data_IF_515891605965
#
_entry.id   IF_515891605965
#
_cell.length_a   1.000
_cell.length_b   1.000
_cell.length_c   1.000
_cell.angle_alpha   90.00
_cell.angle_beta   90.00
_cell.angle_gamma   90.00
#
_symmetry.space_group_name_H-M   'P 1'
#
loop_
_entity.id
_entity.type
_entity.pdbx_description
1 polymer ?
#
# COMPACT_ATOMS: atom_id res chain seq x y z
N UNK A 1 -23.00 -1.96 -21.26
CA UNK A 1 -21.74 -1.57 -21.69
C UNK A 1 -20.83 -3.13 -21.64
N UNK A 2 -20.05 -3.49 -22.12
CA UNK A 2 -19.66 -5.01 -21.91
C UNK A 2 -18.06 -5.09 -20.66
N UNK A 3 -18.39 -5.71 -20.33
CA UNK A 3 -17.08 -6.19 -19.58
C UNK A 3 -16.10 -6.78 -19.99
N UNK A 4 -14.65 -6.10 -20.06
CA UNK A 4 -13.61 -6.65 -20.87
C UNK A 4 -13.17 -7.49 -20.20
N UNK A 5 -13.71 -8.83 -20.28
CA UNK A 5 -12.98 -10.41 -19.66
C UNK A 5 -12.61 -10.49 -20.25
N UNK A 6 -11.12 -10.65 -20.58
CA UNK A 6 -10.28 -10.82 -21.43
C UNK A 6 -9.37 -12.27 -20.71
N UNK A 7 -10.10 -13.31 -21.11
CA UNK A 7 -9.31 -14.25 -20.28
C UNK A 7 -7.57 -14.70 -21.03
N UNK A 8 -6.57 -15.27 -20.15
CA UNK A 8 -5.01 -15.30 -20.10
C UNK A 8 -5.05 -16.09 -20.96
N UNK A 9 -5.87 -16.90 -22.17
CA UNK A 9 -5.23 -17.64 -23.55
C UNK A 9 -5.56 -16.72 -24.80
N UNK A 10 -6.62 -15.42 -24.32
CA UNK A 10 -6.44 -14.42 -26.33
C UNK A 10 -5.13 -13.84 -25.75
N UNK A 11 -4.63 -13.87 -24.72
CA UNK A 11 -2.81 -13.15 -25.31
C UNK A 11 -1.67 -13.61 -25.79
N UNK A 12 -2.32 -15.11 -26.30
CA UNK A 12 -1.25 -15.81 -26.96
C UNK A 12 -1.24 -15.54 -28.17
N UNK A 13 -1.76 -15.33 -28.84
CA UNK A 13 -2.28 -15.42 -30.13
C UNK A 13 -1.29 -13.61 -31.31
N UNK A 14 -0.80 -12.97 -30.26
CA UNK A 14 -0.19 -12.03 -30.59
C UNK A 14 1.57 -11.72 -31.13
N UNK A 15 1.79 -13.22 -31.14
CA UNK A 15 3.64 -13.50 -30.78
C UNK A 15 4.18 -13.85 -31.92
N UNK A 16 3.54 -13.66 -33.17
CA UNK A 16 4.57 -14.11 -34.25
C UNK A 16 5.21 -12.94 -34.93
N UNK A 17 4.88 -11.92 -35.00
CA UNK A 17 5.88 -10.69 -35.61
C UNK A 17 6.95 -9.87 -34.37
N UNK A 18 7.48 -10.12 -33.50
CA UNK A 18 8.03 -9.17 -32.85
C UNK A 18 9.62 -9.92 -32.34
N UNK A 19 9.79 -11.26 -32.51
CA UNK A 19 10.99 -12.27 -32.31
C UNK A 19 12.18 -12.34 -32.82
N UNK A 20 11.89 -11.49 -34.52
CA UNK A 20 13.09 -11.29 -35.30
C UNK A 20 13.86 -10.54 -35.08
N UNK A 21 14.22 -9.69 -34.73
CA UNK A 21 15.01 -8.30 -34.81
C UNK A 21 15.84 -7.78 -32.78
N UNK A 22 15.86 -8.49 -32.04
CA UNK A 22 16.60 -8.67 -31.04
C UNK A 22 17.27 -9.60 -30.36
N UNK A 23 18.61 -9.51 -31.14
CA UNK A 23 19.98 -10.38 -30.71
C UNK A 23 20.91 -9.38 -30.81
N UNK A 24 21.19 -8.78 -29.55
CA UNK A 24 22.11 -8.45 -28.93
C UNK A 24 22.64 -8.22 -27.78
N UNK A 25 23.87 -8.70 -27.37
CA UNK A 25 24.42 -9.35 -26.40
C UNK A 25 24.65 -8.91 -25.25
N UNK A 26 24.37 -8.82 -24.42
CA UNK A 26 24.83 -9.16 -22.92
C UNK A 26 23.81 -9.80 -21.99
N UNK A 27 22.41 -9.87 -21.70
CA UNK A 27 21.70 -10.17 -20.63
C UNK A 27 21.31 -11.67 -21.26
N UNK A 28 21.76 -12.10 -22.16
CA UNK A 28 22.44 -13.68 -22.35
C UNK A 28 22.56 -14.57 -21.36
N UNK A 29 23.40 -14.07 -20.08
CA UNK A 29 23.59 -15.36 -19.05
C UNK A 29 22.99 -15.55 -18.01
N UNK A 30 22.11 -14.30 -17.91
CA UNK A 30 21.42 -14.76 -16.46
C UNK A 30 19.95 -15.70 -16.87
N UNK A 31 19.06 -15.70 -18.19
CA UNK A 31 18.26 -15.86 -19.41
C UNK A 31 18.56 -17.66 -19.40
N UNK A 32 19.47 -17.98 -19.27
CA UNK A 32 19.97 -19.57 -19.53
C UNK A 32 19.61 -20.36 -18.02
N UNK A 33 19.36 -19.81 -17.01
CA UNK A 33 19.18 -20.64 -15.82
C UNK A 33 17.84 -20.44 -15.42
N UNK A 34 16.91 -20.27 -16.19
CA UNK A 34 15.55 -20.12 -15.77
C UNK A 34 14.63 -21.42 -16.26
N UNK A 35 13.59 -21.74 -15.77
CA UNK A 35 12.71 -22.89 -16.45
C UNK A 35 12.32 -22.07 -17.59
N UNK A 36 11.31 -22.84 -18.26
CA UNK A 36 10.49 -22.48 -19.78
C UNK A 36 9.21 -21.49 -19.03
N UNK A 37 8.75 -21.75 -17.81
CA UNK A 37 7.91 -21.02 -16.88
C UNK A 37 8.43 -19.86 -16.35
N UNK A 38 9.41 -19.62 -15.93
CA UNK A 38 9.49 -18.33 -15.61
C UNK A 38 10.88 -17.82 -16.58
N UNK A 39 10.93 -18.40 -17.62
CA UNK A 39 11.16 -17.29 -18.69
C UNK A 39 10.09 -16.85 -19.52
N UNK A 40 8.89 -17.48 -19.25
CA UNK A 40 7.80 -16.81 -20.17
C UNK A 40 6.93 -15.93 -18.61
N UNK A 41 7.32 -16.22 -17.75
CA UNK A 41 6.58 -15.01 -16.81
C UNK A 41 7.95 -13.74 -17.02
N UNK A 42 9.01 -13.74 -16.65
CA UNK A 42 9.92 -12.67 -16.84
C UNK A 42 9.63 -11.96 -18.76
N UNK A 43 9.20 -12.93 -19.27
CA UNK A 43 8.68 -11.99 -20.79
C UNK A 43 7.62 -11.34 -21.18
N UNK A 44 6.62 -11.54 -20.14
CA UNK A 44 5.63 -10.99 -20.09
C UNK A 44 5.33 -10.05 -19.34
N UNK A 45 6.26 -9.62 -18.29
CA UNK A 45 6.44 -8.53 -17.13
C UNK A 45 7.36 -7.69 -18.23
N UNK A 46 8.60 -8.01 -18.69
CA UNK A 46 9.16 -7.30 -19.83
C UNK A 46 8.30 -6.35 -20.90
N UNK A 47 7.53 -7.17 -21.43
CA UNK A 47 6.40 -6.85 -22.20
C UNK A 47 5.72 -5.57 -21.97
N UNK A 48 5.22 -5.66 -20.44
CA UNK A 48 4.02 -4.87 -19.48
C UNK A 48 5.31 -3.48 -18.83
N UNK A 49 5.88 -4.19 -18.82
CA UNK A 49 7.40 -2.52 -18.54
C UNK A 49 7.62 -1.81 -19.54
N UNK A 50 8.02 -2.35 -20.61
CA UNK A 50 8.17 -1.47 -22.00
C UNK A 50 6.84 -0.84 -22.37
N UNK A 51 5.94 -1.71 -22.55
CA UNK A 51 4.41 -0.55 -22.79
C UNK A 51 4.08 -0.13 -21.70
N UNK A 52 4.04 0.17 -20.45
CA UNK A 52 4.57 1.08 -19.52
C UNK A 52 4.96 1.83 -19.34
N UNK A 53 6.35 2.09 -19.87
CA UNK A 53 7.40 2.87 -19.96
C UNK A 53 6.78 3.94 -21.59
N UNK A 54 6.69 3.28 -22.45
CA UNK A 54 6.37 4.18 -23.50
C UNK A 54 4.71 5.01 -23.69
N UNK A 55 4.01 4.17 -22.50
CA UNK A 55 2.99 5.02 -22.37
C UNK A 55 3.26 6.21 -21.10
N UNK A 56 4.25 6.55 -20.64
CA UNK A 56 4.73 7.45 -19.27
C UNK A 56 5.12 8.56 -20.03
N UNK A 57 5.61 8.11 -21.52
CA UNK A 57 6.19 9.24 -22.12
C UNK A 57 5.31 9.99 -23.13
N UNK A 58 3.74 9.71 -23.16
CA UNK A 58 2.59 10.27 -24.05
C UNK A 58 2.81 11.90 -23.81
N UNK A 59 2.65 12.57 -24.68
CA UNK A 59 2.39 13.66 -24.02
C UNK A 59 0.67 13.97 -24.05
N UNK A 60 0.29 14.70 -23.39
CA UNK A 60 -0.91 14.70 -22.69
C UNK A 60 -2.09 16.20 -23.08
N UNK A 61 -0.70 17.26 -23.77
CA UNK A 61 -1.36 18.12 -24.33
C UNK A 61 -2.50 17.88 -25.35
N UNK A 62 -3.64 18.50 -24.78
CA UNK A 62 -4.74 19.04 -26.38
C UNK A 62 -4.38 19.96 -27.21
N UNK A 63 -3.38 19.33 -28.34
CA UNK A 63 -3.85 20.06 -29.62
C UNK A 63 -4.86 19.90 -30.46
N UNK A 64 -5.71 20.43 -30.82
CA UNK A 64 -7.05 20.48 -32.01
C UNK A 64 -6.21 19.46 -33.20
N UNK A 65 -6.23 18.30 -33.39
CA UNK A 65 -5.88 17.62 -34.32
C UNK A 65 -5.80 15.64 -33.27
N UNK A 66 -6.34 14.55 -34.08
CA UNK A 66 -6.15 13.13 -33.13
C UNK A 66 -5.04 12.94 -33.69
N UNK A 67 -3.83 13.30 -32.94
CA UNK A 67 -2.24 12.65 -33.19
C UNK A 67 -1.78 12.74 -32.28
N UNK A 68 -1.34 11.61 -31.34
CA UNK A 68 -0.75 10.92 -30.30
C UNK A 68 0.74 11.37 -30.31
N UNK A 69 1.29 12.05 -29.76
CA UNK A 69 2.54 12.16 -29.73
C UNK A 69 3.65 11.80 -28.69
N UNK A 70 4.53 11.45 -28.66
CA UNK A 70 5.46 10.96 -27.36
C UNK A 70 6.87 12.22 -27.18
N UNK A 71 6.91 11.90 -25.79
CA UNK A 71 8.35 13.18 -25.80
C UNK A 71 9.32 12.17 -24.57
N UNK A 72 10.93 11.52 -25.30
CA UNK A 72 11.74 10.95 -24.81
C UNK A 72 13.22 11.56 -25.33
N UNK A 73 14.11 11.58 -24.29
CA UNK A 73 15.63 12.30 -24.30
C UNK A 73 15.67 13.34 -25.03
N UNK A 74 14.33 14.30 -25.10
CA UNK A 74 14.10 15.71 -25.58
C UNK A 74 13.79 15.94 -27.18
N UNK A 75 13.60 14.61 -27.61
CA UNK A 75 12.49 14.14 -28.94
C UNK A 75 11.25 13.70 -28.99
N UNK A 76 10.73 14.55 -29.77
CA UNK A 76 9.51 14.18 -30.15
C UNK A 76 8.94 13.19 -31.14
N UNK A 77 8.60 12.10 -30.93
CA UNK A 77 7.76 11.30 -31.43
C UNK A 77 6.40 11.29 -32.05
N UNK A 78 5.99 11.22 -33.10
CA UNK A 78 4.83 11.35 -33.92
C UNK A 78 3.96 10.16 -34.52
N UNK A 79 5.11 8.57 -34.33
CA UNK A 79 4.51 7.66 -34.74
C UNK A 79 4.99 7.20 -33.63
N UNK A 80 4.01 5.60 -33.02
CA UNK A 80 4.23 4.61 -32.02
C UNK A 80 5.62 3.76 -32.57
N UNK A 81 5.67 3.75 -33.62
CA UNK A 81 7.03 2.74 -34.48
C UNK A 81 8.49 3.54 -33.99
N UNK A 82 8.44 4.73 -34.01
CA UNK A 82 9.29 5.24 -33.64
C UNK A 82 9.81 5.45 -32.36
N UNK A 83 8.67 5.75 -31.48
CA UNK A 83 8.99 5.67 -29.98
C UNK A 83 9.40 4.72 -29.36
N UNK A 84 8.69 3.56 -30.20
CA UNK A 84 9.02 1.87 -29.50
C UNK A 84 10.65 1.57 -30.00
N UNK A 85 11.09 2.41 -31.51
CA UNK A 85 12.28 1.89 -31.85
C UNK A 85 13.11 2.54 -30.90
N UNK A 86 13.36 3.87 -30.70
CA UNK A 86 14.12 4.76 -29.75
C UNK A 86 13.96 3.88 -28.39
N UNK A 87 12.98 3.50 -27.34
CA UNK A 87 12.88 3.33 -26.68
C UNK A 87 13.97 1.93 -26.53
N UNK A 88 13.75 1.04 -27.33
CA UNK A 88 14.09 -0.43 -27.74
C UNK A 88 15.47 -0.30 -27.08
N UNK A 89 16.36 0.81 -28.22
CA UNK A 89 17.79 1.21 -28.01
C UNK A 89 17.89 1.66 -27.43
N UNK A 90 17.75 2.47 -26.50
CA UNK A 90 18.12 3.48 -25.61
C UNK A 90 17.70 3.94 -24.30
N UNK A 91 16.42 2.91 -24.18
CA UNK A 91 16.31 2.40 -22.99
C UNK A 91 15.91 1.37 -22.10
N UNK A 92 16.72 -0.08 -23.22
CA UNK A 92 16.99 -1.31 -23.01
C UNK A 92 17.28 -1.72 -21.46
N UNK A 93 17.98 -0.96 -20.79
CA UNK A 93 18.69 -1.47 -19.75
C UNK A 93 17.87 -0.79 -18.35
N UNK A 94 16.90 0.51 -18.18
CA UNK A 94 15.88 0.66 -17.51
C UNK A 94 14.70 0.10 -17.62
N UNK A 95 14.53 -0.82 -18.95
CA UNK A 95 13.13 -1.69 -18.86
C UNK A 95 14.01 -3.16 -18.83
N UNK A 96 14.78 -3.06 -18.97
CA UNK A 96 15.23 -4.57 -17.70
C UNK A 96 15.26 -4.32 -16.21
N UNK A 97 15.73 -3.80 -15.53
CA UNK A 97 15.16 -3.08 -14.19
C UNK A 97 13.60 -3.41 -14.21
N UNK A 98 13.14 -2.58 -14.43
CA UNK A 98 11.58 -2.29 -14.37
C UNK A 98 11.19 -3.84 -14.51
N UNK A 99 11.86 -4.52 -15.48
CA UNK A 99 11.10 -6.07 -16.03
C UNK A 99 11.46 -6.81 -14.75
N UNK A 100 12.24 -6.62 -14.43
CA UNK A 100 13.06 -7.19 -13.30
C UNK A 100 12.24 -7.45 -11.63
N UNK A 101 12.11 -6.04 -11.27
CA UNK A 101 11.45 -5.41 -10.53
C UNK A 101 10.09 -5.86 -10.62
N UNK A 102 9.23 -5.91 -11.73
CA UNK A 102 7.83 -6.76 -11.54
C UNK A 102 7.78 -8.25 -11.65
N UNK A 103 8.78 -8.53 -12.30
CA UNK A 103 8.98 -10.46 -12.17
C UNK A 103 8.97 -10.74 -10.72
N UNK A 104 10.21 -10.05 -10.01
CA UNK A 104 10.11 -10.38 -8.53
C UNK A 104 8.91 -10.22 -7.73
N UNK A 105 8.00 -9.43 -7.93
CA UNK A 105 7.03 -8.89 -7.13
C UNK A 105 6.45 -9.92 -7.69
N UNK A 106 5.91 -10.74 -8.92
CA UNK A 106 5.24 -11.81 -9.70
C UNK A 106 5.36 -13.10 -9.19
N UNK A 107 6.85 -13.53 -8.60
CA UNK A 107 6.99 -14.41 -7.67
C UNK A 107 7.02 -14.18 -6.12
N UNK A 108 7.08 -13.45 -5.63
CA UNK A 108 6.92 -12.84 -4.42
C UNK A 108 5.68 -13.31 -4.08
N UNK A 109 4.60 -12.88 -5.39
CA UNK A 109 2.78 -13.00 -4.71
C UNK A 109 2.48 -14.67 -5.10
N UNK A 110 2.68 -15.19 -5.71
CA UNK A 110 2.77 -16.74 -5.94
C UNK A 110 3.47 -17.75 -4.80
N UNK A 111 4.30 -16.96 -4.52
CA UNK A 111 5.15 -17.96 -3.01
C UNK A 111 4.02 -17.63 -2.33
N UNK A 112 3.96 -16.43 -1.84
CA UNK A 112 2.36 -16.11 -1.23
C UNK A 112 1.30 -16.76 -1.41
N UNK A 113 0.94 -16.90 -2.36
CA UNK A 113 -0.39 -17.47 -2.71
C UNK A 113 -0.42 -19.18 -2.48
N UNK A 114 0.76 -19.99 -2.79
CA UNK A 114 1.23 -21.20 -2.68
C UNK A 114 2.05 -21.38 -1.34
N UNK A 115 2.39 -20.87 -0.23
CA UNK A 115 2.54 -20.76 1.14
C UNK A 115 0.66 -20.72 1.73
N UNK A 116 0.41 -19.79 0.95
CA UNK A 116 -0.90 -19.85 1.50
C UNK A 116 -1.79 -21.32 1.64
N UNK A 117 -2.05 -21.78 0.37
CA UNK A 117 -2.48 -22.37 -0.26
C UNK A 117 -1.57 -23.88 0.57
N UNK A 118 -0.66 -24.13 1.23
CA UNK A 118 -0.04 -25.47 1.55
C UNK A 118 -0.57 -25.28 3.41
N UNK A 119 -0.16 -23.88 3.98
CA UNK A 119 -0.52 -23.70 5.32
C UNK A 119 -2.50 -23.63 5.43
N UNK A 120 -3.39 -23.39 3.86
CA UNK A 120 -4.64 -23.68 4.68
C UNK A 120 -5.26 -25.38 4.45
N UNK A 121 -4.32 -26.32 3.75
CA UNK A 121 -4.32 -27.28 3.19
C UNK A 121 -4.37 -28.55 4.33
N UNK A 122 -3.15 -27.97 5.42
CA UNK A 122 -3.36 -28.90 6.89
C UNK A 122 -4.41 -29.03 7.16
N UNK A 123 -5.10 -30.42 7.13
CA UNK A 123 -6.08 -30.62 8.24
C UNK A 123 -6.00 -30.40 9.51
N UNK A 124 -6.69 -29.04 10.10
CA UNK A 124 -6.43 -29.43 11.78
C UNK A 124 -7.82 -30.44 12.32
N UNK A 125 -7.34 -30.92 13.07
CA UNK A 125 -8.31 -31.70 14.07
C UNK A 125 -9.70 -30.38 14.09
N UNK A 126 -11.06 -30.89 14.13
CA UNK A 126 -12.16 -29.90 14.14
C UNK A 126 -11.94 -29.66 15.95
N UNK A 127 -11.45 -28.35 15.70
CA UNK A 127 -11.91 -27.63 17.11
C UNK A 127 -13.16 -26.90 17.26
N UNK A 128 -13.88 -27.16 18.27
CA UNK A 128 -15.04 -26.62 18.40
C UNK A 128 -14.98 -24.87 18.31
N UNK A 129 -15.39 -24.31 17.47
CA UNK A 129 -15.52 -22.98 17.33
C UNK A 129 -16.24 -22.01 17.72
N UNK A 130 -17.92 -23.04 17.95
CA UNK A 130 -19.09 -22.35 18.13
C UNK A 130 -18.85 -21.48 19.33
N UNK A 131 -18.19 -21.90 20.04
CA UNK A 131 -18.52 -21.07 21.30
C UNK A 131 -18.09 -19.73 21.76
N UNK A 132 -17.14 -19.23 20.16
CA UNK A 132 -16.96 -17.89 20.02
C UNK A 132 -17.31 -17.06 18.94
N UNK A 133 -18.34 -17.60 18.08
CA UNK A 133 -19.39 -17.56 17.11
C UNK A 133 -20.86 -16.85 17.66
N UNK A 134 -20.99 -15.65 17.96
CA UNK A 134 -22.02 -14.95 18.03
C UNK A 134 -23.58 -15.39 17.36
N UNK A 135 -24.49 -14.95 18.57
CA UNK A 135 -25.62 -15.46 18.79
C UNK A 135 -26.47 -14.48 17.58
N UNK A 136 -26.61 -14.42 16.29
CA UNK A 136 -26.64 -13.37 15.35
C UNK A 136 -28.30 -13.15 14.98
N UNK A 137 -28.79 -14.06 15.87
CA UNK A 137 -30.90 -14.60 15.91
C UNK A 137 -31.85 -13.16 15.42
N UNK A 138 -31.33 -12.16 16.53
CA UNK A 138 -31.48 -10.77 16.85
C UNK A 138 -31.33 -10.03 15.44
N UNK A 139 -30.17 -10.59 14.39
CA UNK A 139 -30.13 -9.47 13.35
C UNK A 139 -30.81 -10.01 12.50
N UNK A 140 -31.95 -9.32 11.62
CA UNK A 140 -32.00 -10.36 9.98
C UNK A 140 -31.13 -10.21 9.38
N UNK A 141 -31.27 -11.28 8.02
CA UNK A 141 -30.44 -11.73 7.04
C UNK A 141 -29.94 -9.97 6.08
N UNK A 142 -30.96 -9.27 6.19
CA UNK A 142 -31.44 -7.95 5.49
C UNK A 142 -30.43 -7.29 6.22
N UNK A 143 -30.23 -7.02 7.50
CA UNK A 143 -29.93 -5.80 8.51
C UNK A 143 -28.08 -6.74 8.03
N UNK A 144 -27.56 -7.77 7.96
CA UNK A 144 -26.37 -8.07 7.44
C UNK A 144 -25.75 -7.55 6.68
N UNK A 145 -26.82 -7.46 5.22
CA UNK A 145 -26.14 -7.61 3.91
C UNK A 145 -26.75 -6.33 3.26
N UNK A 146 -27.47 -5.61 3.66
CA UNK A 146 -27.81 -4.14 3.53
C UNK A 146 -28.35 -2.81 4.39
N UNK A 147 -27.78 -1.98 4.02
CA UNK A 147 -27.49 -0.59 5.04
C UNK A 147 -26.25 0.22 4.70
N UNK A 148 -25.93 1.34 5.39
CA UNK A 148 -25.13 1.88 5.85
C UNK A 148 -23.91 0.88 6.66
N UNK A 149 -22.55 1.29 5.65
CA UNK A 149 -21.63 0.11 6.28
C UNK A 149 -20.06 0.98 6.92
N UNK A 150 -19.79 0.33 6.76
CA UNK A 150 -18.00 0.59 7.24
C UNK A 150 -16.86 -0.29 7.29
N UNK A 151 -16.01 -0.10 6.80
CA UNK A 151 -14.40 -0.89 6.91
C UNK A 151 -13.65 -0.52 7.83
N UNK A 152 -13.61 -1.39 8.60
CA UNK A 152 -12.24 -2.01 9.92
C UNK A 152 -10.78 -1.98 9.81
N UNK A 153 -10.19 -1.33 10.25
CA UNK A 153 -8.90 -1.87 9.56
C UNK A 153 -8.26 -2.18 11.54
N UNK A 154 -7.66 -3.11 11.63
CA UNK A 154 -7.34 -3.67 13.09
C UNK A 154 -6.54 -4.67 13.17
N UNK A 155 -5.27 -4.32 13.67
CA UNK A 155 -4.23 -5.82 14.51
C UNK A 155 -4.35 -5.90 16.03
N UNK A 156 -3.39 -6.85 16.46
CA UNK A 156 -2.97 -7.33 17.77
C UNK A 156 -1.85 -8.59 17.24
N UNK A 157 -1.08 -7.62 17.87
CA UNK A 157 -0.02 -8.98 18.35
C UNK A 157 -0.17 -9.42 19.54
N UNK A 158 0.26 -10.89 19.32
CA UNK A 158 0.11 -11.59 20.49
C UNK A 158 0.02 -12.76 20.30
N UNK A 159 0.91 -13.79 20.92
CA UNK A 159 0.94 -15.44 20.50
C UNK A 159 -0.30 -16.39 20.52
N UNK A 160 -0.11 -16.60 19.20
CA UNK A 160 -0.99 -17.87 19.06
C UNK A 160 -0.51 -19.15 18.83
N UNK A 161 -0.64 -19.71 19.39
CA UNK A 161 -0.34 -21.33 19.58
C UNK A 161 -0.84 -22.46 18.34
N UNK A 162 -2.29 -21.90 17.58
CA UNK A 162 -2.25 -22.61 16.59
C UNK A 162 -3.21 -21.55 15.74
N UNK A 163 -2.81 -20.85 14.62
CA UNK A 163 -3.03 -20.07 13.65
C UNK A 163 -4.40 -20.71 12.97
N UNK A 164 -4.27 -21.98 12.72
CA UNK A 164 -5.40 -22.64 12.09
C UNK A 164 -6.47 -22.87 13.03
N UNK A 165 -6.96 -22.81 13.64
CA UNK A 165 -8.46 -22.17 14.50
C UNK A 165 -8.80 -21.28 14.28
N UNK A 166 -7.84 -19.94 14.60
CA UNK A 166 -8.35 -18.73 14.47
C UNK A 166 -8.51 -18.33 13.39
N UNK A 167 -7.76 -19.17 12.17
CA UNK A 167 -8.23 -18.89 11.11
C UNK A 167 -9.71 -19.33 10.68
N UNK A 168 -9.96 -20.57 11.17
CA UNK A 168 -11.11 -21.41 11.05
C UNK A 168 -12.08 -20.66 11.62
N UNK A 169 -12.04 -19.90 12.74
CA UNK A 169 -12.63 -19.14 13.71
C UNK A 169 -13.37 -17.93 12.77
N UNK A 170 -12.04 -17.06 12.16
CA UNK A 170 -12.32 -15.73 11.34
C UNK A 170 -12.94 -15.83 10.48
N UNK A 171 -12.66 -17.33 9.78
CA UNK A 171 -13.49 -17.50 8.17
C UNK A 171 -15.19 -17.77 8.65
N UNK A 172 -15.34 -18.58 9.62
CA UNK A 172 -17.01 -18.63 10.00
C UNK A 172 -17.45 -17.27 10.88
N UNK A 173 -16.82 -16.39 11.29
CA UNK A 173 -17.39 -15.64 11.67
C UNK A 173 -17.19 -14.35 10.92
N UNK A 174 -16.62 -14.41 9.72
CA UNK A 174 -16.58 -13.93 8.49
C UNK A 174 -18.13 -13.78 7.53
N UNK A 175 -17.62 -15.36 7.46
CA UNK A 175 -19.27 -15.43 6.30
C UNK A 175 -20.29 -14.98 7.11
N UNK A 176 -20.48 -15.76 8.16
CA UNK A 176 -21.61 -15.66 8.80
C UNK A 176 -22.42 -13.87 9.16
N UNK A 177 -21.46 -13.34 9.00
CA UNK A 177 -21.89 -11.90 9.16
C UNK A 177 -21.76 -11.07 7.72
N UNK A 178 -21.53 -12.05 6.94
CA UNK A 178 -21.51 -11.34 5.17
C UNK A 178 -20.13 -10.54 4.85
N UNK A 179 -19.18 -10.19 5.76
CA UNK A 179 -18.06 -9.51 5.14
C UNK A 179 -17.17 -9.70 4.69
N UNK A 180 -16.72 -8.69 3.84
CA UNK A 180 -15.58 -8.92 2.99
C UNK A 180 -14.37 -8.95 3.49
N UNK A 181 -13.58 -8.67 2.72
CA UNK A 181 -11.71 -8.55 3.11
C UNK A 181 -10.78 -9.30 3.41
N UNK A 182 -9.37 -8.99 4.12
CA UNK A 182 -8.80 -9.64 4.31
C UNK A 182 -8.37 -9.87 5.75
N UNK A 183 -8.13 -11.11 6.15
CA UNK A 183 -7.34 -11.37 7.71
C UNK A 183 -6.43 -12.17 7.63
N UNK A 184 -5.22 -11.75 7.90
CA UNK A 184 -4.10 -12.51 8.59
C UNK A 184 -4.00 -13.16 9.56
N UNK A 185 -4.04 -14.05 10.12
CA UNK A 185 -3.20 -15.36 11.12
C UNK A 185 -2.03 -15.46 11.64
N UNK A 186 -1.07 -15.24 12.34
CA UNK A 186 -0.24 -15.63 12.13
C UNK A 186 0.24 -16.18 13.72
N UNK A 187 1.68 -17.01 13.85
CA UNK A 187 1.93 -17.27 15.40
C UNK A 187 2.01 -15.84 16.41
N UNK A 188 2.35 -14.69 15.48
CA UNK A 188 2.72 -13.52 16.33
C UNK A 188 1.41 -12.57 16.64
N UNK A 189 -0.15 -13.26 15.76
CA UNK A 189 -0.93 -12.60 15.99
C UNK A 189 -2.05 -12.17 14.88
N UNK A 190 -2.79 -11.50 14.88
CA UNK A 190 -3.85 -10.90 13.52
C UNK A 190 -3.60 -9.73 13.06
N UNK A 191 -4.34 -9.61 11.79
CA UNK A 191 -3.97 -8.51 11.05
C UNK A 191 -5.63 -8.46 10.16
N UNK A 192 -6.31 -7.57 10.16
CA UNK A 192 -7.35 -7.73 9.65
C UNK A 192 -7.71 -6.72 9.04
N UNK A 193 -8.10 -6.25 7.50
CA UNK A 193 -8.82 -5.25 7.00
C UNK A 193 -10.15 -5.80 6.50
N UNK A 194 -11.83 -5.30 7.20
CA UNK A 194 -12.88 -5.79 6.70
C UNK A 194 -14.00 -5.03 6.32
N UNK A 195 -14.67 -5.33 5.88
CA UNK A 195 -16.07 -4.36 5.26
C UNK A 195 -17.37 -4.62 5.52
N UNK A 196 -18.36 -4.61 5.73
CA UNK A 196 -19.68 -4.88 5.87
C UNK A 196 -20.34 -4.04 6.32
N UNK A 197 -22.31 -4.28 6.48
CA UNK A 197 -23.04 -3.19 7.30
C UNK A 197 -22.35 -3.05 8.77
N UNK A 198 -22.58 -1.58 9.22
CA UNK A 198 -23.14 -1.34 10.35
C UNK A 198 -23.20 -2.21 11.06
N UNK A 199 -24.00 -2.97 11.27
CA UNK A 199 -24.49 -3.95 12.16
C UNK A 199 -23.74 -5.58 12.07
N UNK A 200 -23.31 -5.82 10.93
CA UNK A 200 -22.26 -6.83 11.03
C UNK A 200 -20.80 -6.49 11.76
N UNK A 201 -20.08 -5.44 11.07
CA UNK A 201 -19.10 -5.18 11.51
C UNK A 201 -19.01 -4.62 13.38
N UNK A 202 -20.11 -4.01 13.41
CA UNK A 202 -20.29 -3.97 15.14
C UNK A 202 -20.02 -5.21 15.75
N UNK A 203 -21.33 -6.50 15.23
CA UNK A 203 -21.47 -7.50 15.85
C UNK A 203 -19.67 -8.48 15.23
N UNK A 204 -18.91 -8.23 14.88
CA UNK A 204 -17.19 -8.81 14.60
C UNK A 204 -16.55 -7.75 15.46
N UNK A 205 -16.66 -6.85 15.86
CA UNK A 205 -15.85 -6.02 16.70
C UNK A 205 -16.18 -6.92 18.07
N UNK A 206 -17.82 -6.57 18.49
CA UNK A 206 -18.17 -7.37 19.75
C UNK A 206 -17.50 -9.08 19.67
N UNK A 207 -17.79 -9.61 18.88
CA UNK A 207 -16.77 -11.21 18.59
C UNK A 207 -15.73 -11.13 19.03
N UNK A 208 -14.41 -10.44 18.30
CA UNK A 208 -13.61 -10.35 18.51
C UNK A 208 -12.64 -9.90 20.17
N UNK A 209 -13.58 -8.93 20.45
CA UNK A 209 -13.25 -8.30 21.82
C UNK A 209 -13.52 -9.09 22.91
N UNK A 210 -14.49 -9.75 22.82
CA UNK A 210 -15.05 -11.51 23.43
C UNK A 210 -14.36 -12.56 23.48
N UNK A 211 -13.20 -12.76 22.36
CA UNK A 211 -12.37 -13.66 22.49
C UNK A 211 -11.27 -13.55 23.22
N UNK A 212 -10.82 -14.29 24.57
CA UNK A 212 -10.07 -14.36 25.58
C UNK A 212 -8.85 -13.97 25.03
N UNK A 213 -8.18 -14.63 23.37
CA UNK A 213 -6.68 -14.39 23.22
C UNK A 213 -6.22 -13.15 22.99
N UNK A 214 -7.15 -12.25 22.28
CA UNK A 214 -6.50 -11.11 21.49
C UNK A 214 -6.86 -9.85 22.81
N UNK A 215 -7.75 -9.93 23.55
CA UNK A 215 -7.87 -8.56 24.72
C UNK A 215 -7.92 -7.25 24.24
N UNK A 216 -8.58 -7.11 23.11
CA UNK A 216 -8.48 -6.18 22.32
C UNK A 216 -9.77 -4.94 22.63
N UNK A 217 -9.59 -3.71 22.71
CA UNK A 217 -10.85 -2.60 23.09
C UNK A 217 -10.96 -2.28 21.81
N UNK A 218 -12.38 -1.54 21.74
CA UNK A 218 -12.96 -1.15 20.95
C UNK A 218 -11.98 0.04 19.55
N UNK A 219 -11.45 0.61 20.45
CA UNK A 219 -9.93 1.31 19.83
C UNK A 219 -9.18 1.06 19.49
N UNK A 220 -9.26 -0.42 19.43
CA UNK A 220 -7.94 -1.26 18.59
C UNK A 220 -8.69 -1.33 16.77
N UNK A 221 -9.45 -0.86 16.79
CA UNK A 221 -10.42 -0.92 15.32
C UNK A 221 -10.55 0.35 14.63
N UNK A 222 -10.35 0.84 14.05
CA UNK A 222 -10.30 1.90 13.22
C UNK A 222 -10.98 1.76 12.70
N UNK A 223 -11.85 2.75 12.17
CA UNK A 223 -12.87 2.91 10.73
C UNK A 223 -12.90 4.07 9.99
N UNK A 224 -13.58 3.28 8.74
CA UNK A 224 -13.87 4.84 8.10
C UNK A 224 -15.08 4.09 7.18
N UNK A 225 -15.84 5.19 6.43
CA UNK A 225 -17.30 4.54 5.54
C UNK A 225 -17.24 3.71 4.87
N UNK A 226 -17.66 2.97 4.01
CA UNK A 226 -17.67 2.13 2.93
C UNK A 226 -18.19 0.87 3.41
N UNK A 227 -18.27 -0.44 3.30
CA UNK A 227 -19.27 -1.58 3.30
C UNK A 227 -17.70 -2.61 2.76
N UNK A 228 -19.21 -3.77 2.69
CA UNK A 228 -18.49 -5.04 1.68
C UNK A 228 -18.17 -5.18 0.47
N UNK A 229 -18.61 -4.26 -0.55
CA UNK A 229 -18.70 -3.35 -1.68
C UNK A 229 -16.96 -3.05 -1.79
N UNK A 230 -16.09 -2.38 -0.77
CA UNK A 230 -14.49 -2.04 -0.39
C UNK A 230 -14.41 -3.30 -1.09
N UNK A 231 -14.45 -4.67 -1.21
CA UNK A 231 -13.36 -5.42 -1.36
C UNK A 231 -14.11 -6.48 -2.34
N UNK A 232 -13.39 -7.37 -2.90
CA UNK A 232 -13.50 -7.97 -4.47
C UNK A 232 -14.49 -9.29 -3.84
N UNK A 233 -14.11 -9.71 -2.38
CA UNK A 233 -13.73 -11.43 -1.71
C UNK A 233 -13.67 -11.34 -0.51
N UNK A 234 -13.46 -12.45 0.29
CA UNK A 234 -13.49 -12.57 1.59
C UNK A 234 -11.95 -13.32 1.55
N UNK A 235 -10.51 -13.03 1.89
CA UNK A 235 -9.29 -13.57 2.08
C UNK A 235 -9.16 -13.91 3.69
N UNK A 236 -9.51 -15.17 3.75
CA UNK A 236 -8.55 -15.39 5.47
C UNK A 236 -7.84 -16.35 5.25
N UNK A 237 -6.58 -16.43 5.82
CA UNK A 237 -5.70 -17.16 5.88
C UNK A 237 -4.64 -16.96 6.65
N UNK A 238 -3.90 -18.32 6.78
CA UNK A 238 -2.60 -18.55 8.14
C UNK A 238 -1.21 -18.05 7.22
N UNK A 239 -0.48 -17.20 7.43
CA UNK A 239 0.56 -16.79 7.09
C UNK A 239 1.72 -17.08 8.28
N UNK A 240 2.94 -16.44 7.58
CA UNK A 240 4.25 -16.68 8.45
C UNK A 240 4.04 -15.30 9.25
N UNK A 241 3.81 -14.01 8.38
CA UNK A 241 4.04 -13.08 9.08
C UNK A 241 2.46 -12.20 9.00
N UNK A 242 1.87 -11.67 10.37
CA UNK A 242 0.83 -10.45 10.05
C UNK A 242 1.08 -9.20 9.16
N UNK A 243 2.08 -9.25 9.14
CA UNK A 243 2.50 -7.89 8.29
C UNK A 243 4.00 -8.57 7.41
N UNK A 244 4.07 -8.62 6.21
CA UNK A 244 5.14 -8.97 5.50
C UNK A 244 6.38 -8.26 5.62
N UNK A 245 7.44 -8.53 6.47
CA UNK A 245 8.67 -7.59 6.74
C UNK A 245 9.83 -8.82 5.84
N UNK A 246 9.62 -9.29 5.96
CA UNK A 246 10.54 -10.40 5.49
C UNK A 246 11.68 -11.36 6.69
N UNK A 247 11.59 -10.88 7.92
CA UNK A 247 12.09 -10.88 8.74
C UNK A 247 11.21 -12.21 9.88
N UNK A 248 12.30 -13.39 10.07
CA UNK A 248 11.21 -14.21 11.32
C UNK A 248 11.20 -13.66 12.62
N UNK A 249 9.98 -13.87 12.93
CA UNK A 249 9.30 -12.78 14.20
C UNK A 249 9.66 -13.12 15.36
N UNK A 250 10.39 -14.49 15.61
CA UNK A 250 11.08 -14.71 16.71
C UNK A 250 12.54 -13.85 16.92
N UNK A 251 13.08 -13.72 15.71
CA UNK A 251 14.67 -12.90 15.61
C UNK A 251 13.60 -11.96 16.02
N UNK A 252 13.01 -10.52 15.00
CA UNK A 252 12.48 -9.15 15.40
C UNK A 252 11.39 -9.68 16.14
N UNK A 253 11.26 -9.75 16.88
CA UNK A 253 9.67 -9.88 17.95
C UNK A 253 9.21 -8.13 18.20
N UNK A 254 7.75 -8.03 17.89
CA UNK A 254 7.06 -6.83 18.40
C UNK A 254 7.38 -6.53 19.33
N UNK A 255 8.07 -7.52 20.53
CA UNK A 255 7.99 -7.29 22.30
C UNK A 255 9.08 -6.25 21.92
N UNK A 256 10.03 -5.90 21.30
CA UNK A 256 11.23 -4.81 21.17
C UNK A 256 10.36 -4.02 20.39
N UNK A 257 9.13 -3.46 20.21
CA UNK A 257 9.15 -2.04 19.32
C UNK A 257 9.58 -0.69 20.29
N UNK A 258 9.43 -0.28 19.35
CA UNK A 258 9.21 1.37 19.98
C UNK A 258 8.24 1.73 20.97
N UNK A 259 8.95 2.97 21.61
CA UNK A 259 8.12 3.43 22.75
C UNK A 259 6.28 4.20 21.58
N UNK A 260 5.52 3.31 21.98
CA UNK A 260 4.04 4.03 21.68
C UNK A 260 4.06 5.80 22.29
N UNK A 261 4.16 6.88 21.09
CA UNK A 261 2.99 7.53 21.52
C UNK A 261 1.93 8.01 21.36
N UNK A 262 1.05 8.42 22.14
CA UNK A 262 -0.68 8.82 21.86
C UNK A 262 -0.48 9.88 20.82
N UNK A 263 -1.45 10.22 19.71
CA UNK A 263 -1.11 11.24 18.64
C UNK A 263 -1.17 12.28 19.44
N UNK A 264 -1.47 12.50 20.66
CA UNK A 264 -1.24 13.78 21.03
C UNK A 264 0.07 14.41 21.30
N UNK A 265 0.61 13.39 22.06
CA UNK A 265 2.04 13.18 22.25
C UNK A 265 3.02 13.76 20.81
N UNK A 266 2.75 12.34 19.98
CA UNK A 266 3.31 12.51 18.24
C UNK A 266 2.88 14.09 17.73
N UNK A 267 2.37 14.38 17.67
CA UNK A 267 1.94 15.65 17.45
C UNK A 267 2.53 16.99 18.16
N UNK A 268 2.89 16.89 18.81
CA UNK A 268 3.83 17.48 19.72
C UNK A 268 5.49 17.70 19.54
N UNK A 269 5.59 16.69 18.95
CA UNK A 269 7.00 15.57 18.59
C UNK A 269 6.80 16.35 17.23
N UNK A 270 6.27 16.48 16.85
CA UNK A 270 6.41 16.81 15.21
C UNK A 270 6.02 18.25 14.61
N UNK A 271 5.63 19.07 15.76
CA UNK A 271 5.00 20.45 16.20
C UNK A 271 6.66 21.07 16.37
N UNK A 272 7.54 20.43 17.07
CA UNK A 272 8.65 20.55 17.67
C UNK A 272 9.83 20.56 16.67
N UNK A 273 9.41 19.90 15.71
CA UNK A 273 10.32 19.40 14.29
C UNK A 273 10.38 20.02 13.52
N UNK A 274 8.82 20.53 13.13
CA UNK A 274 8.72 21.43 12.17
C UNK A 274 9.06 23.25 12.35
N UNK A 275 9.26 23.31 13.87
CA UNK A 275 9.27 24.37 14.13
C UNK A 275 10.62 24.53 14.16
N UNK A 276 11.49 23.57 14.58
CA UNK A 276 12.90 23.89 14.04
C UNK A 276 13.75 23.85 12.80
N UNK A 277 13.48 24.25 11.92
CA UNK A 277 12.92 23.46 10.38
C UNK A 277 14.47 24.02 9.58
N UNK A 278 15.56 24.89 10.75
CA UNK A 278 16.78 25.50 10.07
C UNK A 278 17.58 25.29 10.90
N UNK A 279 17.50 24.20 11.84
CA UNK A 279 19.22 23.72 13.04
C UNK A 279 18.89 22.20 12.46
N UNK A 280 20.31 21.69 13.08
CA UNK A 280 21.04 20.44 12.77
C UNK A 280 19.92 19.69 13.52
N UNK A 281 18.44 19.36 13.34
CA UNK A 281 17.97 18.77 14.35
C UNK A 281 18.42 17.41 14.35
N UNK A 282 18.25 16.74 15.44
CA UNK A 282 18.67 15.30 16.14
C UNK A 282 17.48 14.18 15.88
N UNK A 283 16.12 14.71 15.30
CA UNK A 283 15.36 14.19 15.13
C UNK A 283 14.95 13.80 13.79
N UNK A 284 14.44 12.28 13.62
CA UNK A 284 13.59 11.89 12.33
C UNK A 284 12.26 11.53 12.22
N UNK A 285 11.35 11.68 11.31
CA UNK A 285 10.15 11.10 11.50
C UNK A 285 10.21 10.53 10.44
N UNK A 286 10.07 8.98 10.50
CA UNK A 286 10.26 8.24 9.45
C UNK A 286 9.16 7.82 9.04
N UNK A 287 8.45 7.10 7.83
CA UNK A 287 7.36 7.06 6.85
C UNK A 287 7.68 5.36 7.04
N UNK A 288 6.96 4.32 7.37
CA UNK A 288 7.58 3.32 7.42
C UNK A 288 6.75 2.09 6.47
N UNK A 289 5.70 3.31 5.10
CA UNK A 289 4.83 2.97 4.36
C UNK A 289 5.68 2.44 3.34
N UNK A 290 4.98 1.93 2.15
CA UNK A 290 5.60 1.77 0.58
C UNK A 290 5.53 3.53 0.08
N UNK A 291 6.64 3.70 -0.93
CA UNK A 291 6.66 4.86 -1.44
C UNK A 291 5.91 5.16 -1.95
N UNK A 292 4.65 4.72 -2.55
CA UNK A 292 3.43 5.19 -3.40
C UNK A 292 2.43 5.45 -2.38
N UNK A 293 2.22 4.82 -0.81
CA UNK A 293 1.13 5.40 0.09
C UNK A 293 1.79 6.97 0.34
N UNK A 294 2.53 7.54 0.55
CA UNK A 294 3.35 8.30 1.16
C UNK A 294 3.18 9.70 0.22
N UNK A 295 3.22 8.93 -1.28
CA UNK A 295 3.04 9.92 -2.44
C UNK A 295 1.61 10.89 -2.71
N UNK A 296 0.61 9.43 -1.89
CA UNK A 296 -0.70 10.28 -1.28
C UNK A 296 -0.80 10.89 -1.11
N UNK A 297 -0.32 11.11 0.36
CA UNK A 297 -0.55 11.52 1.02
C UNK A 297 1.17 11.47 2.64
N UNK A 298 1.46 12.20 3.54
CA UNK A 298 2.90 12.20 4.15
C UNK A 298 2.18 13.27 5.13
N UNK A 299 3.40 12.99 6.57
CA UNK A 299 4.13 14.22 7.63
C UNK A 299 4.54 15.46 6.64
N UNK A 300 4.51 16.22 6.81
CA UNK A 300 5.54 17.38 6.44
C UNK A 300 6.74 17.57 7.37
N UNK A 301 8.02 17.25 6.29
CA UNK A 301 9.09 17.19 6.54
C UNK A 301 9.52 15.42 6.96
N UNK A 302 8.90 14.41 6.84
CA UNK A 302 9.16 13.53 7.14
C UNK A 302 10.20 12.65 5.86
N UNK A 303 11.10 11.47 6.20
CA UNK A 303 11.46 10.68 5.42
C UNK A 303 10.98 9.51 5.42
N UNK A 304 10.68 9.74 3.74
CA UNK A 304 10.18 9.04 3.55
C UNK A 304 10.68 7.55 2.15
N UNK A 305 11.33 6.32 3.00
CA UNK A 305 12.37 5.68 2.45
C UNK A 305 11.07 4.97 1.17
N UNK A 306 12.64 5.11 -0.45
CA UNK A 306 11.94 4.78 -1.47
C UNK A 306 11.67 3.34 -1.90
N UNK A 307 10.91 2.38 -1.15
CA UNK A 307 10.37 1.15 -0.59
C UNK A 307 9.24 0.43 -1.64
N UNK A 308 9.57 -0.20 -2.59
CA UNK A 308 7.89 -0.77 -2.81
C UNK A 308 7.51 -1.94 -2.14
N UNK A 309 7.82 -2.08 -1.49
CA UNK A 309 7.18 -3.35 -0.31
C UNK A 309 7.51 -2.97 1.09
N UNK A 310 7.12 -3.62 2.53
CA UNK A 310 7.46 -3.15 3.57
C UNK A 310 9.20 -4.31 3.85
N UNK A 311 8.79 -5.37 2.94
CA UNK A 311 10.07 -6.38 3.41
C UNK A 311 11.28 -5.80 2.93
N UNK A 312 11.36 -5.04 2.36
CA UNK A 312 12.64 -4.11 1.90
C UNK A 312 12.91 -3.12 3.11
N UNK A 313 12.27 -3.06 3.77
CA UNK A 313 12.89 -1.79 4.98
C UNK A 313 14.14 -1.89 5.92
N UNK A 314 14.00 -3.47 6.34
CA UNK A 314 15.33 -3.55 7.25
C UNK A 314 16.79 -3.70 6.03
N UNK A 315 16.65 -3.82 4.58
CA UNK A 315 17.93 -3.40 3.71
C UNK A 315 17.87 -2.10 3.56
N UNK A 316 16.70 -0.98 3.74
CA UNK A 316 17.49 0.29 3.80
C UNK A 316 17.67 0.87 5.06
N UNK A 317 17.01 0.05 6.05
CA UNK A 317 17.23 0.63 7.52
C UNK A 317 19.38 -0.16 8.01
N UNK A 318 19.24 -0.87 7.36
CA UNK A 318 20.84 -1.34 7.03
C UNK A 318 21.79 -0.63 6.62
N UNK A 319 21.10 0.00 5.22
CA UNK A 319 22.35 0.49 3.85
C UNK A 319 22.70 1.99 4.94
N UNK A 320 21.54 2.40 5.57
CA UNK A 320 21.45 4.26 5.69
C UNK A 320 21.83 4.14 7.22
N UNK A 321 22.60 2.86 8.38
CA UNK A 321 23.13 2.82 9.76
C UNK A 321 23.09 4.70 10.01
N UNK A 322 24.08 5.05 8.99
CA UNK A 322 24.95 6.98 9.81
C UNK A 322 23.69 7.81 9.37
N UNK A 323 22.71 7.10 8.89
CA UNK A 323 21.16 8.36 8.91
C UNK A 323 20.78 9.00 10.20
N UNK A 324 20.53 7.09 11.29
CA UNK A 324 19.91 7.09 12.25
C UNK A 324 20.86 7.23 13.60
N UNK A 325 22.12 7.53 13.29
CA UNK A 325 23.02 7.16 14.63
C UNK A 325 23.10 8.69 15.34
N UNK A 326 22.65 8.53 16.83
CA UNK A 326 22.62 9.83 17.82
C UNK A 326 21.40 10.19 17.61
N UNK A 327 20.20 9.57 17.08
CA UNK A 327 19.06 10.26 16.53
C UNK A 327 17.87 9.97 17.45
N UNK A 328 17.09 10.68 18.09
CA UNK A 328 15.83 10.23 17.64
C UNK A 328 14.92 10.18 16.77
N UNK A 329 13.70 9.04 16.52
CA UNK A 329 13.40 8.61 15.41
C UNK A 329 11.66 8.21 15.77
N UNK A 330 10.96 9.02 15.56
CA UNK A 330 9.57 9.00 15.00
C UNK A 330 9.13 8.27 14.04
N UNK A 331 8.40 7.58 14.44
CA UNK A 331 7.87 6.25 12.89
C UNK A 331 6.33 6.04 13.16
N UNK A 332 6.03 6.00 11.67
CA UNK A 332 4.76 5.95 11.55
C UNK A 332 4.49 5.30 10.35
N UNK A 333 3.04 4.33 10.37
CA UNK A 333 2.66 4.23 9.07
C UNK A 333 0.84 3.88 9.18
N UNK A 334 0.12 3.56 8.35
CA UNK A 334 -1.22 3.49 8.02
C UNK A 334 -1.93 3.40 9.47
N UNK A 335 -1.41 2.22 9.82
CA UNK A 335 -2.65 1.88 11.81
C UNK A 335 -1.67 1.54 12.55
N UNK A 336 -0.50 1.24 12.37
CA UNK A 336 0.33 1.37 13.47
C UNK A 336 1.75 0.23 13.66
N UNK A 337 0.27 -0.67 12.64
CA UNK A 337 1.54 -2.11 12.29
C UNK A 337 2.43 -2.36 11.94
N UNK A 338 2.79 -1.95 11.03
CA UNK A 338 4.36 -1.73 10.42
C UNK A 338 5.67 -1.44 11.53
N UNK A 339 5.31 -0.53 12.28
CA UNK A 339 5.86 0.36 13.03
C UNK A 339 6.09 -0.53 14.52
N UNK A 340 5.53 -1.54 14.64
CA UNK A 340 5.94 -3.00 15.16
C UNK A 340 7.24 -3.05 15.50
N UNK A 341 7.05 -3.94 14.51
CA UNK A 341 8.04 -4.77 14.10
C UNK A 341 9.70 -3.71 13.22
N UNK A 342 8.91 -2.62 12.11
CA UNK A 342 10.24 -1.73 12.13
C UNK A 342 10.09 -0.93 12.74
N UNK A 343 10.33 -0.55 13.96
CA UNK A 343 10.88 -0.31 15.30
C UNK A 343 12.11 -0.96 15.91
N UNK A 344 10.94 -2.49 16.30
CA UNK A 344 11.95 -3.61 17.30
C UNK A 344 13.29 -3.57 16.10
N UNK A 345 13.46 -3.74 14.97
CA UNK A 345 14.30 -4.37 13.79
C UNK A 345 15.34 -2.38 13.88
N UNK A 346 14.74 -1.25 13.90
CA UNK A 346 15.50 -0.08 13.79
C UNK A 346 16.39 -0.47 15.62
N UNK A 347 15.91 -0.64 16.44
CA UNK A 347 16.44 -0.67 17.99
C UNK A 347 17.33 -1.94 17.89
N UNK A 348 17.45 -3.09 17.34
CA UNK A 348 18.33 -4.24 17.34
C UNK A 348 19.68 -3.28 16.47
N UNK A 349 19.62 -2.53 15.82
CA UNK A 349 20.70 -2.01 15.35
C UNK A 349 21.68 -1.23 16.49
N UNK A 350 20.97 -1.06 17.54
CA UNK A 350 21.59 0.24 18.72
C UNK A 350 22.72 1.32 18.03
N UNK A 351 22.03 1.97 17.20
CA UNK A 351 22.73 3.41 16.70
C UNK A 351 21.79 4.44 16.83
N UNK A 352 20.21 4.12 17.41
CA UNK A 352 19.72 5.42 17.73
C UNK A 352 19.51 5.50 19.02
N UNK A 353 19.09 7.02 19.27
CA UNK A 353 18.87 7.50 20.90
C UNK A 353 18.47 7.25 21.57
N UNK A 354 16.87 7.29 20.31
CA UNK A 354 15.39 7.34 20.80
C UNK A 354 14.87 6.43 19.64
N UNK A 355 13.35 5.36 20.07
CA UNK A 355 12.73 5.04 19.08
C UNK A 355 11.02 5.09 19.36
N UNK A 356 10.22 6.00 18.90
CA UNK A 356 9.57 5.89 19.35
C UNK A 356 8.34 5.49 17.91
N UNK A 357 6.76 5.28 18.07
CA UNK A 357 6.08 5.13 17.21
C UNK A 357 4.61 5.59 17.55
N UNK A 358 3.83 5.93 16.16
CA UNK A 358 2.71 6.60 16.66
C UNK A 358 1.57 6.00 16.89
N UNK A 359 0.98 5.98 18.05
CA UNK A 359 0.18 4.64 18.29
C UNK A 359 -1.43 4.91 17.57
N UNK A 360 -1.76 3.80 16.75
CA UNK A 360 -2.63 4.11 16.08
C UNK A 360 -2.53 4.27 14.97
N UNK A 361 -1.24 5.03 14.10
CA UNK A 361 -1.08 5.34 12.90
C UNK A 361 -1.78 6.91 12.76
N UNK A 362 -1.57 6.68 11.42
CA UNK A 362 -2.27 7.88 10.59
C UNK A 362 -3.45 8.02 10.75
N UNK A 363 -4.13 6.75 10.72
CA UNK A 363 -5.46 6.33 10.92
C UNK A 363 -5.97 7.41 12.17
N UNK A 364 -5.40 7.00 13.66
CA UNK A 364 -5.86 7.73 14.58
C UNK A 364 -5.66 9.42 14.51
N UNK A 365 -4.33 9.48 14.42
CA UNK A 365 -3.57 10.80 14.46
C UNK A 365 -5.05 11.87 13.60
N UNK A 366 -5.41 11.25 12.22
CA UNK A 366 -6.62 12.15 11.52
C UNK A 366 -7.64 12.28 12.42
N UNK A 367 -7.95 11.41 13.26
CA UNK A 367 -9.11 11.31 13.91
C UNK A 367 -9.01 12.93 14.67
N UNK A 368 -7.97 12.84 15.24
CA UNK A 368 -8.04 13.91 16.46
C UNK A 368 -7.28 15.23 15.96
N UNK A 369 -6.30 15.27 14.79
CA UNK A 369 -5.89 16.35 14.28
C UNK A 369 -5.94 16.20 12.31
N UNK A 370 -7.37 16.50 12.24
CA UNK A 370 -7.50 16.53 10.70
C UNK A 370 -6.72 17.55 9.70
N UNK A 371 -6.50 18.58 10.34
CA UNK A 371 -5.65 19.66 10.18
C UNK A 371 -4.29 19.90 10.66
N UNK A 372 -3.90 18.63 10.86
CA UNK A 372 -2.39 18.29 12.29
C UNK A 372 -1.53 18.60 10.95
N UNK A 373 -0.51 17.90 11.27
CA UNK A 373 0.65 17.96 10.32
C UNK A 373 0.61 16.87 9.08
N UNK A 374 -0.39 16.37 8.82
CA UNK A 374 -0.45 15.39 7.70
C UNK A 374 -0.94 16.17 6.37
N UNK A 375 -0.40 15.77 5.58
CA UNK A 375 -0.63 16.64 4.05
C UNK A 375 -0.81 15.47 3.33
N UNK A 376 -2.18 15.31 2.41
CA UNK A 376 -2.71 14.96 1.18
C UNK A 376 -3.60 13.73 1.67
N UNK A 377 -4.08 12.48 1.30
CA UNK A 377 -4.87 11.61 1.71
C UNK A 377 -4.21 10.47 2.13
N UNK A 378 -5.13 9.77 3.05
CA UNK A 378 -4.49 8.49 3.52
C UNK A 378 -4.88 7.29 2.14
N UNK A 379 -4.05 6.96 2.15
CA UNK A 379 -3.85 6.07 1.36
C UNK A 379 -4.55 4.32 2.32
N UNK A 380 -5.40 3.46 1.31
CA UNK A 380 -5.87 2.64 1.77
C UNK A 380 -5.67 1.05 1.50
N UNK A 381 -5.90 -0.42 2.27
CA UNK A 381 -5.81 -1.25 0.55
C UNK A 381 -6.82 -2.16 0.79
N UNK A 382 -7.98 -1.09 -0.17
CA UNK A 382 -9.25 -1.20 -0.41
C UNK A 382 -9.71 -1.01 -1.90
N UNK A 383 -10.36 -1.11 -2.20
CA UNK A 383 -11.09 -0.64 -3.95
C UNK A 383 -11.22 1.22 -4.24
N UNK A 384 -11.34 1.76 -2.62
CA UNK A 384 -11.06 3.47 -2.07
C UNK A 384 -9.69 4.10 -2.42
N UNK A 385 -8.85 3.07 -2.52
CA UNK A 385 -7.70 3.49 -2.46
C UNK A 385 -7.12 4.78 -1.52
N UNK A 386 -7.48 5.69 -1.46
CA UNK A 386 -7.30 6.89 -0.49
C UNK A 386 -8.66 6.97 0.22
N UNK A 387 -8.56 7.25 1.09
CA UNK A 387 -9.36 8.94 1.95
C UNK A 387 -8.99 9.77 2.51
N UNK A 388 -9.95 11.30 2.68
CA UNK A 388 -9.37 11.92 3.36
C UNK A 388 -9.59 12.05 5.22
N UNK A 389 -9.11 13.26 5.59
CA UNK A 389 -8.89 13.27 6.95
C UNK A 389 -10.71 13.72 7.09
N UNK A 390 -11.67 14.07 6.17
CA UNK A 390 -13.11 14.58 6.92
C UNK A 390 -14.00 13.74 6.08
N UNK A 391 -13.22 12.23 5.81
CA UNK A 391 -14.40 10.91 5.66
C UNK A 391 -14.65 11.07 4.37
N UNK A 392 -14.52 11.75 3.19
CA UNK A 392 -14.56 11.86 2.00
C UNK A 392 -13.59 10.65 1.29
N UNK A 393 -14.56 10.49 0.86
CA UNK A 393 -14.30 9.02 -0.49
C UNK A 393 -14.02 9.53 -1.42
N UNK A 394 -12.35 9.11 -1.99
CA UNK A 394 -11.96 9.37 -3.39
C UNK A 394 -11.89 8.58 -4.42
N UNK A 395 -13.04 8.22 -5.41
CA UNK A 395 -13.14 7.27 -6.52
C UNK A 395 -12.29 7.10 -7.20
N UNK A 396 -11.09 7.92 -7.83
CA UNK A 396 -10.44 8.26 -9.02
C UNK A 396 -9.14 8.22 -8.30
N UNK A 397 -7.87 7.68 -7.55
CA UNK A 397 -6.84 7.53 -7.43
C UNK A 397 -6.17 6.27 -8.75
N UNK A 398 -6.24 6.53 -9.80
CA UNK A 398 -5.72 5.16 -10.14
C UNK A 398 -4.24 4.49 -9.89
N UNK A 399 -4.16 3.72 -9.83
CA UNK A 399 -2.72 2.94 -9.52
C UNK A 399 -1.54 3.10 -10.69
N UNK A 400 -1.98 4.17 -11.88
CA UNK A 400 -0.72 4.57 -12.98
C UNK A 400 0.18 5.00 -12.51
N UNK A 401 0.10 5.82 -10.81
CA UNK A 401 1.32 6.93 -10.38
C UNK A 401 1.25 8.02 -11.17
N UNK A 402 0.05 8.62 -11.05
CA UNK A 402 -0.18 10.10 -12.05
C UNK A 402 -0.41 10.91 -10.71
N UNK A 403 0.52 11.74 -10.58
CA UNK A 403 0.16 13.02 -9.29
C UNK A 403 -1.04 13.71 -9.03
N UNK A 404 -1.59 13.06 -7.86
CA UNK A 404 -3.10 13.71 -7.58
C UNK A 404 -2.99 14.91 -7.40
N UNK A 405 -3.42 15.63 -7.94
CA UNK A 405 -3.89 17.24 -7.77
C UNK A 405 -4.29 17.25 -6.41
N UNK A 406 -3.79 18.31 -5.79
CA UNK A 406 -4.34 18.81 -4.30
C UNK A 406 -5.91 19.02 -3.89
N UNK A 407 -6.06 18.65 -2.99
CA UNK A 407 -7.24 18.94 -2.51
C UNK A 407 -8.23 20.37 -3.20
N UNK A 408 -7.26 21.11 -2.84
CA UNK A 408 -7.60 23.00 -3.39
C UNK A 408 -7.82 23.24 -4.87
N UNK A 409 -7.06 22.11 -6.19
CA UNK A 409 -7.90 22.35 -7.07
C UNK A 409 -8.62 21.76 -7.84
N UNK A 410 -9.15 20.33 -7.09
CA UNK A 410 -10.33 19.71 -7.34
C UNK A 410 -11.74 20.66 -6.68
N UNK A 411 -11.66 20.83 -6.05
CA UNK A 411 -13.02 22.36 -5.21
C UNK A 411 -13.28 23.47 -6.52
N UNK A 412 -12.00 23.65 -7.43
CA UNK A 412 -12.34 24.83 -8.11
C UNK A 412 -13.22 24.19 -9.63
N UNK A 413 -12.66 22.91 -9.57
CA UNK A 413 -13.72 22.51 -10.81
C UNK A 413 -14.91 21.81 -10.81
N UNK A 414 -15.16 21.80 -10.10
CA UNK A 414 -16.96 21.44 -9.48
C UNK A 414 -17.66 22.36 -9.37
N UNK A 415 -17.62 23.41 -9.72
CA UNK A 415 -18.42 25.06 -9.52
C UNK A 415 -18.23 26.00 -10.84
N UNK A 416 -17.80 25.01 -11.99
CA UNK A 416 -17.50 25.72 -13.06
C UNK A 416 -18.51 24.81 -14.48
N UNK A 417 -19.40 24.22 -14.18
CA UNK A 417 -20.21 23.27 -14.95
C UNK A 417 -21.19 24.51 -15.70
N UNK A 418 -21.72 25.85 -15.32
CA UNK A 418 -23.04 26.70 -15.73
C UNK A 418 -22.17 28.33 -16.39
N UNK A 419 -21.17 27.99 -17.42
CA UNK A 419 -20.73 29.49 -17.67
C UNK A 419 -20.33 29.44 -19.04
N UNK A 420 -20.39 29.15 -20.15
CA UNK A 420 -19.76 28.80 -21.52
C UNK A 420 -18.98 31.10 -21.67
N UNK A 421 -18.00 30.54 -21.67
CA UNK A 421 -16.55 31.67 -22.11
C UNK A 421 -15.14 31.01 -22.16
N UNK A 422 -14.66 31.46 -23.12
CA UNK A 422 -12.90 31.38 -23.27
C UNK A 422 -11.94 31.83 -21.92
N UNK A 423 -11.66 30.88 -21.20
CA UNK A 423 -10.83 31.49 -20.10
C UNK A 423 -9.42 30.81 -19.86
N UNK A 424 -8.55 31.84 -20.08
CA UNK A 424 -6.59 31.54 -19.52
C UNK A 424 -6.61 30.50 -18.12
N UNK A 425 -6.05 29.93 -18.62
CA UNK A 425 -5.53 28.85 -17.45
C UNK A 425 -4.43 29.59 -16.80
N UNK A 426 -4.93 29.99 -15.45
CA UNK A 426 -4.20 29.92 -14.35
C UNK A 426 -3.32 29.19 -14.01
N UNK A 427 -2.12 28.53 -13.64
CA UNK A 427 -1.36 28.00 -13.13
C UNK A 427 -1.81 27.66 -11.56
N UNK A 428 -1.50 26.39 -11.17
CA UNK A 428 -1.78 25.95 -10.03
C UNK A 428 -0.95 26.67 -8.73
N UNK A 429 -0.87 27.58 -8.08
CA UNK A 429 -0.09 28.39 -6.84
C UNK A 429 0.45 27.44 -6.12
N UNK A 430 0.03 26.21 -6.26
CA UNK A 430 0.98 25.13 -5.47
C UNK A 430 2.21 24.42 -5.54
N UNK A 431 2.47 25.29 -7.07
CA UNK A 431 4.34 25.19 -7.89
C UNK A 431 5.27 25.96 -7.12
N UNK A 432 4.81 26.96 -6.38
CA UNK A 432 5.74 27.97 -6.10
C UNK A 432 6.50 27.94 -4.64
N UNK A 433 6.82 26.06 -4.21
CA UNK A 433 7.57 26.24 -2.81
C UNK A 433 8.76 25.16 -3.12
N UNK A 434 9.52 25.38 -4.40
CA UNK A 434 10.87 24.59 -4.75
C UNK A 434 11.96 25.83 -3.83
N UNK A 435 12.99 25.53 -3.41
CA UNK A 435 13.90 26.45 -3.14
C UNK A 435 15.10 25.77 -4.19
N UNK A 436 15.32 27.02 -5.06
CA UNK A 436 16.26 27.37 -5.91
C UNK A 436 17.52 26.65 -5.35
N UNK A 437 18.53 25.86 -5.62
CA UNK A 437 19.69 24.64 -5.83
C UNK A 437 20.47 25.87 -6.76
N UNK A 438 21.53 26.57 -5.94
CA UNK A 438 22.60 27.70 -7.05
C UNK A 438 22.87 26.85 -7.50
N UNK A 439 22.65 26.56 -9.01
CA UNK A 439 24.41 26.08 -9.80
C UNK A 439 25.64 27.15 -9.49
N UNK A 440 26.15 26.68 -8.71
CA UNK A 440 27.89 27.23 -9.43
C UNK A 440 28.87 26.94 -8.09
N UNK A 441 29.61 26.02 -8.46
CA UNK A 441 30.92 25.75 -7.92
C UNK A 441 31.76 24.75 -8.08
#
# INVERSE_FOLDING_TARGET
MAEDNTSFSEFLDLDHDLDRDTRTCNGVRQEKQLSASQRRGYSLCRRKSFAGFVASKRNSGQEEGDYSSWCCCAQTFREHSAIHKHVARTHDPEIQRLAQDAYQCLLNQLEEEAETQQLNECEAEPVDISAWIPDTRHISEEQLQKGPGKVLLYYRYCQIEDPHVICAWQRALCEKLHLTGKVRVATEGINGTVGGTNMATDAYIDATRSHPLFKMEKDDFKTSDGGAECFKDLRVGVYKEIVPMGMDPDVVSYQLAGVHLEPEEFHKEVEALVAKADENDDTILLDCRNFYESKIGQFTQCLAPSIRKFSYFPDYVDQNLDLFRDKKVLMYCTGGIRCERGSAYLRSKDVCKEVYQLKGGIHRYLEQFPEGFFRGKLFVFDERYAISSNKDIISECRQDGRTACCPACQTKGQNQSQASGPHHKEECECTEGRPRIPQDA
#
